data_IF_912096054767
#
_entry.id   IF_912096054767
#
_cell.length_a   1.000
_cell.length_b   1.000
_cell.length_c   1.000
_cell.angle_alpha   90.00
_cell.angle_beta   90.00
_cell.angle_gamma   90.00
#
_symmetry.space_group_name_H-M   'P 1'
#
loop_
_entity.id
_entity.type
_entity.pdbx_description
1 polymer ?
#
# COMPACT_ATOMS: atom_id res chain seq x y z
N UNK A 1 -9.47 -21.35 38.97
CA UNK A 1 -10.17 -21.02 38.09
C UNK A 1 -9.45 -20.39 36.84
N UNK A 2 -9.33 -20.79 35.21
CA UNK A 2 -8.84 -20.26 34.42
C UNK A 2 -9.36 -19.39 33.69
N UNK A 3 -8.65 -17.97 34.18
CA UNK A 3 -9.09 -16.74 33.32
C UNK A 3 -8.70 -16.69 31.84
N UNK A 4 -9.88 -17.08 31.08
CA UNK A 4 -10.61 -16.60 29.05
C UNK A 4 -9.41 -15.26 28.90
N UNK A 5 -8.00 -15.55 28.31
CA UNK A 5 -7.64 -14.62 27.55
C UNK A 5 -8.64 -14.39 25.49
N UNK A 6 -9.56 -13.94 26.20
CA UNK A 6 -10.63 -13.48 24.99
C UNK A 6 -9.95 -12.36 24.30
N UNK A 7 -9.45 -12.31 23.15
CA UNK A 7 -8.91 -11.75 21.76
C UNK A 7 -8.40 -10.75 22.19
N UNK A 8 -6.80 -10.50 21.44
CA UNK A 8 -6.50 -9.60 20.97
C UNK A 8 -6.28 -9.71 19.08
N UNK A 9 -6.74 -10.50 18.55
CA UNK A 9 -7.15 -10.51 16.69
C UNK A 9 -7.36 -9.81 16.07
N UNK A 10 -8.20 -8.63 16.71
CA UNK A 10 -8.96 -7.78 15.87
C UNK A 10 -7.21 -6.50 15.70
N UNK A 11 -7.28 -5.82 16.28
CA UNK A 11 -6.29 -5.08 17.05
C UNK A 11 -4.99 -4.94 16.15
N UNK A 12 -4.12 -6.08 16.04
CA UNK A 12 -3.07 -6.71 14.75
C UNK A 12 -3.81 -6.38 13.93
N UNK A 13 -4.60 -6.82 12.90
CA UNK A 13 -4.77 -6.98 12.02
C UNK A 13 -4.90 -5.38 11.04
N UNK A 14 -5.91 -4.70 11.99
CA UNK A 14 -5.91 -3.22 12.18
C UNK A 14 -4.55 -2.56 12.08
N UNK A 15 -3.44 -2.98 12.71
CA UNK A 15 -2.04 -2.14 12.48
C UNK A 15 -1.33 -2.48 11.22
N UNK A 16 -1.67 -4.45 10.74
CA UNK A 16 -0.95 -4.56 9.76
C UNK A 16 -1.58 -4.18 8.40
N UNK A 17 -2.51 -3.66 8.34
CA UNK A 17 -3.07 -3.26 7.26
C UNK A 17 -2.71 -1.58 7.48
N UNK A 18 -3.09 -0.97 7.73
CA UNK A 18 -2.34 0.76 8.22
C UNK A 18 -0.70 0.72 7.69
N UNK A 19 -0.23 -0.36 8.43
CA UNK A 19 1.38 -0.22 7.90
C UNK A 19 1.63 -0.70 5.90
N UNK A 20 0.67 -1.41 6.05
CA UNK A 20 0.76 -1.81 4.74
C UNK A 20 0.64 -0.89 3.79
N UNK A 21 -0.72 0.00 4.00
CA UNK A 21 -1.19 1.05 2.77
C UNK A 21 -0.36 2.15 3.15
N UNK A 22 0.52 2.78 4.51
CA UNK A 22 1.40 3.72 4.67
C UNK A 22 2.58 3.17 3.26
N UNK A 23 2.81 1.96 3.20
CA UNK A 23 3.96 1.25 2.62
C UNK A 23 3.88 1.92 1.02
N UNK A 24 2.84 1.61 0.71
CA UNK A 24 1.98 1.65 -0.59
C UNK A 24 1.93 2.84 -1.25
N UNK A 25 1.13 3.79 -0.04
CA UNK A 25 1.71 5.36 -0.43
C UNK A 25 3.11 5.81 -0.63
N UNK A 26 4.37 5.13 0.13
CA UNK A 26 5.46 5.53 0.37
C UNK A 26 6.27 5.43 -1.18
N UNK A 27 5.43 3.92 -1.38
CA UNK A 27 5.99 3.67 -2.95
C UNK A 27 5.33 4.24 -3.94
N UNK A 28 4.30 4.61 -4.09
CA UNK A 28 3.94 5.56 -4.87
C UNK A 28 4.31 6.57 -4.73
N UNK A 29 4.19 7.80 -4.03
CA UNK A 29 5.31 8.86 -4.01
C UNK A 29 6.60 8.58 -5.00
N UNK A 30 7.63 7.55 -4.23
CA UNK A 30 9.44 7.40 -4.86
C UNK A 30 8.75 6.63 -6.46
N UNK A 31 8.03 6.22 -7.08
CA UNK A 31 7.88 6.17 -8.24
C UNK A 31 7.31 7.36 -9.10
N UNK A 32 6.51 8.16 -8.72
CA UNK A 32 6.07 9.51 -9.38
C UNK A 32 7.47 10.42 -9.08
N UNK A 33 7.91 10.83 -8.16
CA UNK A 33 9.07 11.89 -8.10
C UNK A 33 10.22 10.92 -9.12
N UNK A 34 10.47 9.52 -8.97
CA UNK A 34 11.41 8.63 -9.95
C UNK A 34 10.78 9.10 -11.20
N UNK A 35 9.63 9.26 -11.83
CA UNK A 35 9.24 9.36 -13.09
C UNK A 35 9.72 10.83 -13.82
N UNK A 36 9.63 12.02 -12.51
CA UNK A 36 10.01 13.33 -12.92
C UNK A 36 11.12 13.11 -13.53
N UNK A 37 11.89 12.39 -12.57
CA UNK A 37 14.10 12.56 -12.97
C UNK A 37 14.69 11.48 -14.24
N UNK A 38 13.32 10.85 -14.96
CA UNK A 38 13.16 9.66 -15.76
C UNK A 38 14.27 10.52 -16.90
N UNK A 39 15.00 9.33 -17.36
CA UNK A 39 16.23 9.61 -18.64
C UNK A 39 15.54 9.42 -19.56
N UNK A 40 14.76 8.05 -20.22
CA UNK A 40 14.45 7.16 -20.84
C UNK A 40 13.34 6.48 -20.98
N UNK A 41 12.69 6.82 -22.55
CA UNK A 41 11.44 6.86 -22.74
C UNK A 41 10.69 4.70 -21.90
N UNK A 42 11.99 4.16 -21.82
CA UNK A 42 11.42 2.70 -21.21
C UNK A 42 11.25 2.86 -19.66
N UNK A 43 12.15 3.76 -19.21
CA UNK A 43 12.02 4.18 -17.52
C UNK A 43 10.78 4.71 -17.18
N UNK A 44 10.21 5.25 -18.27
CA UNK A 44 8.88 6.31 -18.19
C UNK A 44 7.92 5.47 -18.60
N UNK A 45 8.10 4.91 -19.38
CA UNK A 45 6.99 2.89 -19.66
C UNK A 45 6.58 2.30 -18.40
N UNK A 46 8.25 1.88 -18.06
CA UNK A 46 7.92 0.96 -16.88
C UNK A 46 7.30 2.01 -15.45
N UNK A 47 8.01 3.00 -14.88
CA UNK A 47 7.52 3.82 -13.57
C UNK A 47 6.00 4.08 -13.97
N UNK A 48 5.39 4.34 -15.40
CA UNK A 48 4.07 4.60 -15.48
C UNK A 48 3.39 3.46 -15.18
N UNK A 49 3.88 2.00 -15.70
CA UNK A 49 2.84 1.14 -15.25
C UNK A 49 3.05 0.11 -13.52
N UNK A 50 3.95 1.24 -13.11
CA UNK A 50 3.90 0.35 -11.43
C UNK A 50 3.42 1.73 -10.95
N UNK A 51 2.96 3.04 -10.84
CA UNK A 51 2.09 3.76 -10.75
C UNK A 51 0.86 3.47 -10.71
N UNK A 52 0.70 3.10 -11.61
CA UNK A 52 -1.02 2.12 -12.33
C UNK A 52 -0.97 1.07 -11.18
N UNK A 53 -0.41 -0.21 -11.50
CA UNK A 53 -0.30 -1.10 -10.51
C UNK A 53 -0.50 -0.91 -8.76
N UNK A 54 0.72 0.14 -8.15
CA UNK A 54 0.12 0.70 -6.94
C UNK A 54 -0.49 1.14 -6.50
N UNK A 55 -1.34 2.05 -7.61
CA UNK A 55 -2.54 2.82 -7.26
C UNK A 55 -4.20 1.90 -7.35
N UNK A 56 -3.84 1.04 -7.93
CA UNK A 56 -4.80 0.01 -8.39
C UNK A 56 -5.33 -1.09 -6.91
N UNK A 57 -3.20 -1.44 -6.24
CA UNK A 57 -3.63 -1.89 -5.12
C UNK A 57 -3.86 -1.30 -4.09
N UNK A 58 -3.68 0.03 -3.64
CA UNK A 58 -4.59 1.13 -2.76
C UNK A 58 -5.45 1.00 -3.11
N UNK A 59 -6.62 0.62 -3.87
CA UNK A 59 -8.00 1.07 -4.38
C UNK A 59 -8.84 -0.17 -3.44
N UNK A 60 -8.03 -1.84 -3.63
CA UNK A 60 -7.94 -2.82 -3.55
C UNK A 60 -8.03 -2.83 -1.77
N UNK A 61 -7.11 -1.58 -1.30
CA UNK A 61 -7.05 -2.00 0.36
C UNK A 61 -7.95 -1.47 0.88
N UNK A 62 -8.29 -0.25 0.01
CA UNK A 62 -9.61 1.19 0.35
C UNK A 62 -10.82 0.38 0.06
N UNK A 63 -10.97 -0.46 -0.21
CA UNK A 63 -12.19 -1.37 -0.80
C UNK A 63 -12.64 -2.25 0.13
N UNK A 64 -11.23 -2.85 0.49
CA UNK A 64 -11.22 -4.12 1.87
C UNK A 64 -11.61 -3.79 3.12
N UNK A 65 -11.33 -2.19 3.42
CA UNK A 65 -11.49 -1.58 4.16
C UNK A 65 -12.50 -0.99 4.66
N UNK A 66 -13.63 -0.63 3.84
CA UNK A 66 -15.04 -0.38 3.83
C UNK A 66 -15.10 1.21 4.17
N UNK A 67 -14.08 1.97 3.13
CA UNK A 67 -14.56 3.35 2.39
C UNK A 67 -15.12 3.11 1.32
#
# INVERSE_FOLDING_TARGET
MPNGFKTNGNKVNGRILREHDMFLEQQLTEAQQSLFFARSVREVKFLQSRITYLREQLNQVKRTNGR
#
